data_IF_849416912590
#
_entry.id   IF_849416912590
#
_cell.length_a   1.000
_cell.length_b   1.000
_cell.length_c   1.000
_cell.angle_alpha   90.00
_cell.angle_beta   90.00
_cell.angle_gamma   90.00
#
_symmetry.space_group_name_H-M   'P 1'
#
loop_
_entity.id
_entity.type
_entity.pdbx_description
1 polymer ?
#
# COMPACT_ATOMS: atom_id res chain seq x y z
N UNK A 1 14.25 -13.36 5.01
CA UNK A 1 13.49 -14.68 4.36
C UNK A 1 14.74 -15.99 4.52
N UNK A 2 14.76 -16.86 5.53
CA UNK A 2 15.29 -17.83 5.41
C UNK A 2 15.16 -19.15 4.80
N UNK A 3 14.45 -19.53 3.69
CA UNK A 3 13.81 -20.60 3.15
C UNK A 3 14.70 -21.76 2.90
N UNK A 4 15.07 -22.69 3.65
CA UNK A 4 15.90 -23.58 3.13
C UNK A 4 14.92 -24.89 2.73
N UNK A 5 15.53 -24.55 1.13
CA UNK A 5 14.77 -26.06 0.37
C UNK A 5 15.39 -27.12 0.95
N UNK A 6 14.92 -27.57 1.50
CA UNK A 6 14.89 -28.94 1.50
C UNK A 6 14.01 -30.07 1.04
N UNK A 7 14.61 -31.08 -0.11
CA UNK A 7 13.88 -32.17 -0.47
C UNK A 7 13.31 -33.13 0.60
N UNK A 8 13.28 -32.95 1.78
CA UNK A 8 12.48 -33.38 2.96
C UNK A 8 11.31 -33.05 3.97
N UNK A 9 10.29 -32.54 2.68
CA UNK A 9 8.82 -32.60 3.45
C UNK A 9 7.80 -33.53 3.73
N UNK A 10 8.76 -34.49 3.89
CA UNK A 10 8.45 -36.08 4.40
C UNK A 10 8.74 -36.00 6.27
N UNK A 11 8.60 -34.91 6.99
CA UNK A 11 9.05 -35.17 8.85
C UNK A 11 9.06 -33.96 9.43
N UNK A 12 8.00 -33.74 10.20
CA UNK A 12 7.61 -32.54 11.00
C UNK A 12 9.32 -31.98 12.12
N UNK A 13 9.66 -30.38 11.44
CA UNK A 13 10.03 -30.05 12.16
C UNK A 13 9.84 -28.38 12.27
N UNK A 14 9.63 -27.91 13.60
CA UNK A 14 9.40 -26.55 13.51
C UNK A 14 9.63 -25.77 12.50
N UNK A 15 8.43 -24.83 12.31
CA UNK A 15 8.34 -23.51 10.83
C UNK A 15 9.18 -22.54 11.63
N UNK A 16 10.27 -22.16 10.66
CA UNK A 16 11.88 -21.27 11.14
C UNK A 16 11.33 -20.06 10.58
N UNK A 17 10.48 -19.59 11.52
CA UNK A 17 10.51 -17.60 11.47
C UNK A 17 10.05 -17.26 9.93
N UNK A 18 9.32 -16.94 9.11
CA UNK A 18 9.38 -16.32 7.87
C UNK A 18 9.10 -15.29 7.82
N UNK A 19 8.41 -14.39 8.78
CA UNK A 19 8.27 -12.72 8.50
C UNK A 19 8.56 -12.63 10.14
N UNK A 20 8.78 -11.59 10.43
CA UNK A 20 8.87 -10.79 11.52
C UNK A 20 7.49 -10.63 12.01
N UNK A 21 7.58 -11.50 13.13
CA UNK A 21 5.92 -11.56 13.55
C UNK A 21 5.34 -10.20 14.85
N UNK A 22 6.60 -9.24 14.97
CA UNK A 22 6.21 -8.03 15.53
C UNK A 22 6.03 -6.45 14.54
N UNK A 23 6.59 -7.15 13.42
CA UNK A 23 5.93 -6.14 12.36
C UNK A 23 4.68 -6.00 11.52
N UNK A 24 4.07 -7.60 11.21
CA UNK A 24 3.38 -8.25 10.26
C UNK A 24 2.20 -8.56 10.93
N UNK A 25 2.97 -9.20 12.18
CA UNK A 25 1.64 -10.26 13.34
C UNK A 25 1.26 -11.37 12.47
N UNK A 26 -0.28 -11.59 13.19
CA UNK A 26 -1.10 -12.40 12.23
C UNK A 26 -1.66 -12.14 10.95
N UNK A 27 -1.28 -10.72 10.14
CA UNK A 27 -2.29 -10.21 9.13
C UNK A 27 -1.51 -10.81 8.15
N UNK A 28 0.00 -11.24 7.98
CA UNK A 28 0.53 -12.05 6.75
C UNK A 28 0.42 -13.62 6.73
N UNK A 29 0.77 -13.90 5.34
CA UNK A 29 0.81 -15.54 5.43
C UNK A 29 1.68 -15.60 4.12
N UNK A 30 2.27 -16.66 3.86
CA UNK A 30 3.14 -16.93 2.51
C UNK A 30 2.94 -18.41 2.39
N UNK A 31 2.72 -17.83 0.93
CA UNK A 31 2.18 -19.43 0.46
C UNK A 31 3.20 -20.15 -0.48
N UNK A 32 4.31 -20.69 -0.04
CA UNK A 32 5.41 -21.30 -0.53
C UNK A 32 5.54 -22.15 -2.00
N UNK A 33 3.95 -22.54 -1.90
CA UNK A 33 3.75 -23.38 -3.19
C UNK A 33 3.31 -23.07 -4.54
N UNK A 34 3.09 -21.78 -4.15
CA UNK A 34 2.81 -20.77 -5.79
C UNK A 34 3.77 -20.79 -6.47
N UNK A 35 3.60 -20.52 -7.40
CA UNK A 35 5.08 -20.05 -8.29
C UNK A 35 4.70 -18.80 -9.18
N UNK A 36 5.02 -17.76 -8.83
CA UNK A 36 6.22 -17.64 -8.07
C UNK A 36 5.35 -17.50 -6.38
N UNK A 37 6.10 -17.56 -5.66
CA UNK A 37 5.79 -17.62 -4.23
C UNK A 37 5.09 -16.40 -3.34
N UNK A 38 4.37 -16.55 -3.08
CA UNK A 38 3.06 -15.08 -2.66
C UNK A 38 3.86 -14.91 -0.83
N UNK A 39 3.74 -13.49 -0.90
CA UNK A 39 3.66 -12.63 0.57
C UNK A 39 2.12 -12.14 0.63
N UNK A 40 1.32 -13.03 1.66
CA UNK A 40 -0.31 -11.93 1.42
C UNK A 40 -0.34 -11.21 2.93
N UNK A 41 -0.44 -9.94 2.71
CA UNK A 41 -0.37 -9.12 3.76
C UNK A 41 -1.92 -8.51 3.79
N UNK A 42 -2.96 -8.98 4.65
CA UNK A 42 -4.12 -8.12 4.97
C UNK A 42 -4.34 -7.26 5.58
N UNK A 43 -5.26 -6.05 5.14
CA UNK A 43 -5.41 -5.15 6.32
C UNK A 43 -4.28 -3.92 6.31
N UNK A 44 -3.57 -3.69 5.41
CA UNK A 44 -2.68 -3.01 4.95
C UNK A 44 -2.89 -1.48 5.75
N UNK A 45 -2.01 -0.75 6.20
CA UNK A 45 -1.83 0.25 7.11
C UNK A 45 -0.65 1.20 6.36
N UNK A 46 -0.33 2.50 6.46
CA UNK A 46 0.59 3.37 6.17
C UNK A 46 1.96 2.92 6.58
N UNK A 47 2.12 2.10 8.13
CA UNK A 47 2.82 1.81 8.93
C UNK A 47 3.84 0.20 7.82
N UNK A 48 2.94 0.08 7.24
CA UNK A 48 3.43 -1.41 6.18
C UNK A 48 3.96 -0.78 5.08
N UNK A 49 4.26 0.18 4.83
CA UNK A 49 5.13 0.96 3.90
C UNK A 49 6.50 0.84 4.26
N UNK A 50 7.31 0.45 3.38
CA UNK A 50 8.87 0.06 3.07
C UNK A 50 9.37 -0.84 2.15
N UNK A 51 10.31 -1.16 2.21
CA UNK A 51 11.41 -2.48 1.63
C UNK A 51 11.18 -3.66 1.92
N UNK A 52 10.49 -4.68 1.39
CA UNK A 52 10.16 -5.91 1.88
C UNK A 52 11.77 -6.72 1.01
N UNK A 53 12.16 -7.55 1.71
CA UNK A 53 13.17 -8.39 1.13
C UNK A 53 12.96 -10.09 1.41
N UNK A 54 12.68 -10.43 0.09
CA UNK A 54 13.01 -11.96 -0.40
C UNK A 54 13.94 -12.63 -0.47
N UNK A 55 14.15 -13.78 0.54
CA UNK A 55 15.26 -14.03 0.22
C UNK A 55 15.22 -15.83 0.70
N UNK A 56 15.99 -16.49 -0.20
CA UNK A 56 16.02 -17.96 -0.49
C UNK A 56 17.15 -18.33 -0.31
N UNK A 57 17.66 -19.39 0.44
CA UNK A 57 18.90 -19.69 0.54
C UNK A 57 18.97 -21.41 -0.01
N UNK A 58 19.93 -21.92 -0.73
CA UNK A 58 20.07 -22.75 -1.48
C UNK A 58 21.32 -23.46 -0.70
N UNK A 59 21.58 -25.04 -0.74
CA UNK A 59 22.23 -25.70 0.57
C UNK A 59 23.50 -25.19 -0.45
N UNK A 60 23.86 -25.72 -2.23
CA UNK A 60 24.79 -25.77 -2.94
C UNK A 60 25.10 -24.20 -3.44
N UNK A 61 24.04 -23.65 -3.59
CA UNK A 61 24.17 -22.34 -5.00
C UNK A 61 23.90 -21.12 -3.73
N UNK A 62 24.48 -19.67 -4.01
CA UNK A 62 24.31 -18.69 -3.59
C UNK A 62 22.80 -17.91 -3.28
N UNK A 63 22.79 -17.45 -1.78
CA UNK A 63 21.54 -17.03 -1.60
C UNK A 63 20.85 -16.51 -2.45
N UNK A 64 19.94 -16.13 -2.77
CA UNK A 64 19.17 -15.28 -4.21
C UNK A 64 17.80 -14.74 -2.98
N UNK A 65 18.15 -13.21 -3.35
CA UNK A 65 17.84 -12.46 -2.60
C UNK A 65 16.95 -11.20 -3.63
N UNK A 66 15.64 -10.99 -3.47
CA UNK A 66 14.97 -10.15 -4.30
C UNK A 66 14.33 -8.58 -3.40
N UNK A 67 14.21 -7.58 -3.90
CA UNK A 67 13.78 -6.30 -2.97
C UNK A 67 12.67 -6.24 -3.73
N UNK A 68 11.72 -5.85 -2.95
CA UNK A 68 10.23 -5.27 -3.31
C UNK A 68 9.81 -3.55 -2.56
N UNK A 69 9.45 -2.57 -3.39
CA UNK A 69 9.28 -1.73 -2.46
C UNK A 69 7.49 -1.65 -2.38
N UNK A 70 7.03 -2.00 -1.45
CA UNK A 70 5.94 -1.53 -1.14
C UNK A 70 5.76 0.05 -0.48
N UNK A 71 4.76 0.40 -1.21
CA UNK A 71 3.86 1.46 -1.10
C UNK A 71 2.33 2.05 -0.54
N UNK A 72 2.29 1.87 -0.01
CA UNK A 72 0.38 2.50 0.78
C UNK A 72 0.28 3.62 0.09
N UNK A 73 -1.46 3.83 -0.90
CA UNK A 73 -1.80 4.96 -1.45
C UNK A 73 -3.01 5.11 -0.38
N UNK A 74 -3.07 6.27 0.24
CA UNK A 74 -3.85 6.49 1.04
C UNK A 74 -4.80 7.57 0.31
N UNK A 75 -6.14 7.11 0.50
CA UNK A 75 -7.13 7.56 -0.06
C UNK A 75 -8.09 8.86 0.73
N UNK A 76 -8.11 10.28 0.19
CA UNK A 76 -8.73 11.18 0.66
C UNK A 76 -9.78 11.17 1.26
N UNK A 77 -9.59 11.61 2.73
CA UNK A 77 -10.87 11.58 3.77
C UNK A 77 -11.72 12.20 3.21
N UNK A 78 -11.86 13.85 3.00
CA UNK A 78 -12.99 14.61 2.20
C UNK A 78 -12.22 15.04 1.31
N UNK A 79 -13.77 15.85 0.58
CA UNK A 79 -13.31 16.80 -0.63
C UNK A 79 -13.87 17.73 -0.31
N UNK A 80 -13.73 18.84 -0.90
CA UNK A 80 -14.07 20.11 -0.67
C UNK A 80 -14.39 20.77 -2.25
N UNK A 81 -15.30 21.73 -1.87
CA UNK A 81 -15.43 22.41 -3.82
C UNK A 81 -15.28 23.77 -3.36
N UNK A 82 -14.73 24.20 -3.74
CA UNK A 82 -14.59 25.92 -4.40
C UNK A 82 -14.98 26.78 -5.55
N UNK A 83 -15.14 27.52 -5.11
CA UNK A 83 -15.87 28.89 -6.34
C UNK A 83 -14.70 29.77 -6.62
N UNK A 84 -13.37 29.63 -7.68
CA UNK A 84 -12.89 30.32 -7.87
C UNK A 84 -11.72 29.63 -7.25
N UNK A 85 -10.52 30.59 -7.73
CA UNK A 85 -9.00 29.93 -7.03
C UNK A 85 -8.25 29.43 -5.92
N UNK A 86 -7.20 28.60 -5.68
CA UNK A 86 -7.12 28.01 -4.34
C UNK A 86 -6.03 29.59 -4.05
N UNK A 87 -6.04 30.12 -3.06
CA UNK A 87 -5.65 31.44 -2.68
C UNK A 87 -5.76 32.81 -3.08
N UNK A 88 -6.69 32.91 -4.04
CA UNK A 88 -7.66 34.14 -4.37
C UNK A 88 -8.76 34.61 -3.75
N UNK A 89 -8.86 33.85 -2.64
CA UNK A 89 -10.21 34.29 -2.07
C UNK A 89 -11.56 33.06 -2.38
N UNK A 90 -11.42 32.17 -3.05
CA UNK A 90 -11.87 31.25 -3.65
C UNK A 90 -12.94 30.69 -2.11
N UNK A 91 -14.56 30.42 -2.16
CA UNK A 91 -15.57 30.41 -1.31
C UNK A 91 -15.73 28.56 -1.35
N UNK A 92 -15.97 28.14 -0.27
CA UNK A 92 -16.08 26.68 -0.37
C UNK A 92 -17.71 26.27 -0.48
N UNK A 93 -18.35 25.59 -1.18
CA UNK A 93 -19.65 25.61 -1.65
C UNK A 93 -20.25 24.01 -1.21
N UNK A 94 -21.47 23.98 -0.68
CA UNK A 94 -21.96 22.45 -0.34
C UNK A 94 -23.15 22.67 -1.61
N UNK A 95 -23.53 21.35 -1.95
CA UNK A 95 -24.49 21.56 -2.78
C UNK A 95 -24.45 22.14 -4.19
N UNK A 96 -25.55 23.15 -4.61
CA UNK A 96 -25.90 23.49 -5.77
C UNK A 96 -25.02 25.17 -6.18
N UNK A 97 -24.24 25.42 -7.12
CA UNK A 97 -23.46 26.26 -7.44
C UNK A 97 -24.28 27.40 -8.28
N UNK A 98 -24.54 28.49 -7.99
CA UNK A 98 -25.11 29.42 -8.62
C UNK A 98 -26.46 30.65 -8.21
N UNK A 99 -26.98 30.78 -8.54
CA UNK A 99 -27.10 31.07 -9.60
C UNK A 99 -26.37 32.11 -10.42
N UNK A 100 -25.96 31.23 -11.62
CA UNK A 100 -24.84 32.36 -12.52
C UNK A 100 -25.74 32.92 -13.96
N UNK A 101 -25.23 33.89 -14.78
CA UNK A 101 -25.76 34.57 -15.42
C UNK A 101 -25.09 33.99 -17.13
N UNK A 102 -25.88 33.83 -18.03
CA UNK A 102 -25.20 33.12 -19.34
C UNK A 102 -24.08 34.69 -19.63
N UNK A 103 -23.35 33.84 -20.09
CA UNK A 103 -21.53 34.55 -19.95
C UNK A 103 -21.28 34.41 -19.24
N UNK A 104 -21.25 34.24 -18.11
CA UNK A 104 -20.47 33.97 -16.99
C UNK A 104 -19.39 33.14 -16.89
N UNK A 105 -18.16 33.66 -16.15
CA UNK A 105 -17.18 32.43 -16.56
C UNK A 105 -16.76 32.32 -15.06
N UNK A 106 -17.19 31.05 -14.97
CA UNK A 106 -17.20 30.43 -13.21
C UNK A 106 -16.04 29.47 -13.27
N UNK A 107 -15.27 29.63 -12.50
CA UNK A 107 -13.90 28.26 -11.74
C UNK A 107 -14.21 27.54 -10.71
N UNK A 108 -14.69 26.44 -11.03
CA UNK A 108 -14.64 25.52 -9.51
C UNK A 108 -13.43 24.68 -9.50
N UNK A 109 -13.02 24.34 -8.18
CA UNK A 109 -11.88 23.81 -7.97
C UNK A 109 -12.28 22.96 -6.65
N UNK A 110 -11.65 21.84 -6.87
CA UNK A 110 -11.76 20.55 -6.29
C UNK A 110 -10.59 20.23 -5.46
N UNK A 111 -10.49 20.30 -4.34
CA UNK A 111 -9.76 20.05 -3.12
C UNK A 111 -9.87 18.89 -2.45
N UNK A 112 -8.79 17.89 -2.39
CA UNK A 112 -8.94 16.70 -1.77
C UNK A 112 -7.98 16.84 -0.42
N UNK A 113 -8.81 16.47 0.73
CA UNK A 113 -7.75 16.66 2.14
C UNK A 113 -7.46 15.23 2.63
N UNK A 114 -6.38 15.22 3.38
CA UNK A 114 -6.08 13.96 3.98
C UNK A 114 -5.55 12.73 3.44
N UNK A 115 -5.13 12.72 2.08
CA UNK A 115 -5.36 11.72 1.41
C UNK A 115 -3.22 11.61 1.24
N UNK A 116 -2.37 10.65 1.16
CA UNK A 116 -1.00 10.65 0.54
C UNK A 116 -0.80 10.07 -1.07
N UNK A 117 -0.16 10.78 -1.77
CA UNK A 117 -0.02 10.67 -2.98
C UNK A 117 1.49 10.01 -3.07
N UNK A 118 1.46 8.87 -4.06
CA UNK A 118 2.44 8.41 -4.70
C UNK A 118 3.87 9.92 -4.91
#
# INVERSE_FOLDING_TARGET
>A
MRTELDERWLGGGRERLWSNEEVLGSRATLEVRSSPALLRVNLLTLADQGLYTCRVDFKLQPTKTTRVKLTVVVPPKSVSVLVGEVGGGGQTVKGVVGPYQEGDLVTLTCIAHGGESL
#
